data_IF_760869007230
#
_entry.id   IF_760869007230
#
_cell.length_a   1.000
_cell.length_b   1.000
_cell.length_c   1.000
_cell.angle_alpha   90.00
_cell.angle_beta   90.00
_cell.angle_gamma   90.00
#
_symmetry.space_group_name_H-M   'P 1'
#
loop_
_entity.id
_entity.type
_entity.pdbx_description
1 polymer ?
#
# COMPACT_ATOMS: atom_id res chain seq x y z
N UNK A 1 25.96 -11.11 25.86
CA UNK A 1 24.77 -11.04 24.89
C UNK A 1 24.48 -9.90 25.14
N UNK A 2 24.58 -8.70 24.05
CA UNK A 2 24.10 -7.26 23.81
C UNK A 2 22.37 -7.97 23.43
N UNK A 3 21.43 -6.78 24.33
CA UNK A 3 20.14 -7.31 24.05
C UNK A 3 19.74 -6.46 22.95
N UNK A 4 18.63 -7.61 22.31
CA UNK A 4 18.54 -7.02 20.90
C UNK A 4 17.63 -6.14 21.09
N UNK A 5 17.78 -5.01 20.61
CA UNK A 5 16.76 -3.66 21.15
C UNK A 5 15.86 -3.69 19.87
N UNK A 6 14.49 -3.73 19.93
CA UNK A 6 13.57 -3.88 18.84
C UNK A 6 13.88 -2.16 18.08
N UNK A 7 14.10 -2.37 16.95
CA UNK A 7 14.04 -0.79 15.78
C UNK A 7 12.63 -0.65 15.64
N UNK A 8 12.46 0.72 16.07
CA UNK A 8 11.25 1.46 16.19
C UNK A 8 11.67 2.83 14.80
N UNK A 9 11.21 3.20 13.95
CA UNK A 9 11.52 4.32 13.00
C UNK A 9 10.27 4.67 12.79
N UNK A 10 10.32 6.12 12.87
CA UNK A 10 9.27 6.72 12.50
C UNK A 10 9.77 7.98 11.66
N UNK A 11 8.50 8.08 10.86
CA UNK A 11 8.52 8.31 9.09
C UNK A 11 7.55 9.68 9.31
N UNK A 12 8.24 10.69 9.17
CA UNK A 12 7.63 12.12 9.77
C UNK A 12 6.92 12.65 8.44
N UNK A 13 5.32 13.14 9.55
CA UNK A 13 4.36 14.00 8.20
C UNK A 13 5.25 14.93 7.32
N UNK A 14 4.44 15.21 6.09
CA UNK A 14 4.99 15.47 4.99
C UNK A 14 4.36 16.94 5.60
N UNK A 15 5.16 18.16 5.88
CA UNK A 15 5.19 19.38 6.34
C UNK A 15 4.76 19.75 7.84
N UNK A 16 3.92 21.19 8.08
CA UNK A 16 3.98 21.73 9.42
C UNK A 16 2.53 21.73 10.07
N UNK A 17 1.91 20.33 9.91
CA UNK A 17 1.02 20.33 10.99
C UNK A 17 1.22 20.12 12.22
N UNK A 18 1.13 20.48 13.09
CA UNK A 18 0.96 20.98 14.68
C UNK A 18 1.02 19.58 15.24
N UNK A 19 -0.16 18.58 15.18
CA UNK A 19 -0.96 17.62 16.09
C UNK A 19 0.09 17.08 15.32
N UNK A 20 0.56 16.29 14.14
CA UNK A 20 0.81 15.27 13.79
C UNK A 20 2.77 15.23 14.61
N UNK A 21 3.29 16.79 14.52
CA UNK A 21 4.54 16.95 14.68
C UNK A 21 4.38 16.46 16.42
N UNK A 22 3.62 17.06 16.85
CA UNK A 22 3.43 16.70 18.54
C UNK A 22 3.35 14.98 18.23
N UNK A 23 2.17 14.66 17.85
CA UNK A 23 2.23 13.19 18.18
C UNK A 23 3.60 12.48 17.87
N UNK A 24 3.84 12.73 16.66
CA UNK A 24 5.43 12.50 16.14
C UNK A 24 6.76 12.42 17.46
N UNK A 25 6.59 13.93 18.07
CA UNK A 25 7.57 14.34 19.19
C UNK A 25 7.13 13.48 20.45
N UNK A 26 6.00 13.09 20.92
CA UNK A 26 5.48 12.75 21.85
C UNK A 26 5.91 10.86 22.11
N UNK A 27 5.63 10.62 20.77
CA UNK A 27 6.10 8.67 20.41
C UNK A 27 7.70 8.53 20.53
N UNK A 28 8.49 10.00 19.75
CA UNK A 28 9.56 9.75 19.57
C UNK A 28 10.53 9.75 21.35
N UNK A 29 10.05 10.88 22.39
CA UNK A 29 10.15 10.92 23.75
C UNK A 29 10.02 10.07 24.54
N UNK A 30 8.95 9.60 24.12
CA UNK A 30 8.65 8.11 25.07
C UNK A 30 9.15 7.16 25.11
N UNK A 31 9.66 6.42 23.79
CA UNK A 31 9.81 5.30 23.31
C UNK A 31 11.72 5.49 23.57
N UNK A 32 11.90 6.74 23.16
CA UNK A 32 13.29 7.17 23.91
C UNK A 32 13.79 6.24 25.29
N UNK A 33 12.99 6.52 26.27
CA UNK A 33 13.30 6.26 27.99
C UNK A 33 12.67 4.81 27.80
N UNK A 34 12.24 4.01 27.16
CA UNK A 34 12.16 2.34 26.75
C UNK A 34 13.68 1.71 26.63
N UNK A 35 14.20 0.83 27.32
CA UNK A 35 15.51 0.74 27.58
C UNK A 35 15.72 -1.24 26.30
N UNK A 36 14.29 -1.10 26.21
CA UNK A 36 14.19 -2.61 25.33
C UNK A 36 14.10 -1.57 23.28
N UNK A 37 14.12 -0.44 23.33
CA UNK A 37 14.00 0.21 22.52
C UNK A 37 14.72 0.78 21.35
N UNK A 38 14.81 1.15 20.10
CA UNK A 38 16.16 2.36 19.69
C UNK A 38 15.27 2.58 18.68
N UNK A 39 15.60 3.74 18.92
CA UNK A 39 14.04 5.17 18.40
C UNK A 39 15.36 5.76 17.03
N UNK A 40 14.72 5.83 15.88
CA UNK A 40 15.28 6.40 14.76
C UNK A 40 13.87 7.41 13.89
N UNK A 41 14.61 8.26 13.67
CA UNK A 41 13.39 9.48 12.73
C UNK A 41 14.13 9.84 10.95
N UNK A 42 13.16 8.98 10.32
CA UNK A 42 13.55 9.54 8.84
C UNK A 42 12.28 10.56 8.73
N UNK A 43 12.57 11.35 7.54
CA UNK A 43 11.79 11.80 6.46
C UNK A 43 10.81 11.09 6.11
N UNK A 44 9.57 11.86 5.27
CA UNK A 44 8.24 10.63 5.05
C UNK A 44 8.95 9.58 3.64
N UNK A 45 8.58 8.49 4.23
CA UNK A 45 9.43 7.49 3.74
C UNK A 45 9.07 7.73 1.87
N UNK A 46 7.75 8.17 1.54
CA UNK A 46 7.36 8.03 0.20
C UNK A 46 7.82 8.80 -0.88
N UNK A 47 9.24 9.99 -0.15
CA UNK A 47 9.70 11.07 -0.53
C UNK A 47 10.67 10.61 -0.39
N UNK A 48 11.46 9.41 0.06
CA UNK A 48 12.98 9.07 0.06
C UNK A 48 13.23 8.19 -0.96
N UNK A 49 14.26 9.43 -1.80
CA UNK A 49 15.15 9.22 -2.82
C UNK A 49 16.10 7.51 -2.66
N UNK A 50 16.25 6.95 -4.08
CA UNK A 50 17.34 5.80 -3.47
C UNK A 50 18.79 5.70 -2.73
N UNK A 51 19.55 7.33 -3.46
CA UNK A 51 20.27 7.64 -2.68
C UNK A 51 20.78 8.71 -1.62
N UNK A 52 19.37 9.03 -0.60
CA UNK A 52 18.93 9.41 0.30
C UNK A 52 19.55 9.11 1.78
N UNK A 53 19.93 9.17 2.49
CA UNK A 53 20.80 9.09 3.92
C UNK A 53 19.91 7.81 4.22
N UNK A 54 18.45 8.69 4.54
CA UNK A 54 17.15 7.82 5.41
C UNK A 54 16.75 6.70 4.82
N UNK A 55 17.00 6.40 3.61
CA UNK A 55 16.87 4.61 2.56
C UNK A 55 18.49 3.77 2.94
N UNK A 56 18.90 4.27 2.75
CA UNK A 56 20.50 3.47 3.56
C UNK A 56 20.51 3.29 4.51
N UNK A 57 19.71 3.82 5.66
CA UNK A 57 19.78 3.74 7.08
C UNK A 57 18.86 2.18 6.93
N UNK A 58 17.51 2.78 6.58
CA UNK A 58 16.57 1.90 6.66
C UNK A 58 17.12 0.14 5.88
N UNK A 59 18.10 0.20 4.82
CA UNK A 59 18.47 -0.77 3.68
C UNK A 59 19.37 -1.24 5.17
N UNK A 60 20.01 -0.75 6.20
CA UNK A 60 21.20 -1.46 6.54
C UNK A 60 20.66 -2.06 8.46
N UNK A 61 19.39 -1.91 8.38
CA UNK A 61 18.85 -2.34 9.38
C UNK A 61 18.27 -3.95 9.08
N UNK A 62 18.82 -4.79 9.83
CA UNK A 62 18.90 -6.81 9.79
C UNK A 62 17.68 -7.04 10.79
N UNK A 63 17.34 -6.41 11.74
CA UNK A 63 16.09 -6.86 12.87
C UNK A 63 14.95 -6.73 12.61
N UNK A 64 14.13 -7.01 13.06
CA UNK A 64 13.46 -6.84 13.35
C UNK A 64 12.57 -5.18 13.37
N UNK A 65 11.58 -5.01 12.83
CA UNK A 65 11.68 -3.24 12.26
C UNK A 65 10.04 -3.17 12.70
N UNK A 66 9.47 -1.67 13.46
CA UNK A 66 8.45 -1.03 13.31
C UNK A 66 9.10 0.03 12.76
N UNK A 67 7.76 0.31 11.62
CA UNK A 67 7.48 1.66 11.18
C UNK A 67 6.11 2.15 11.34
N UNK A 68 6.16 2.94 12.14
CA UNK A 68 5.46 4.45 12.58
C UNK A 68 5.15 5.74 11.29
N UNK A 69 4.05 5.74 10.14
CA UNK A 69 4.15 6.52 9.47
C UNK A 69 2.25 6.83 9.00
N UNK A 70 2.32 8.06 8.46
CA UNK A 70 1.29 8.44 7.98
C UNK A 70 0.49 7.82 6.40
N UNK A 71 0.74 6.41 6.39
CA UNK A 71 0.65 6.16 4.92
C UNK A 71 -0.38 4.39 5.73
N UNK A 72 -0.73 4.02 4.74
CA UNK A 72 -1.39 3.01 5.12
C UNK A 72 -0.86 1.46 5.27
N UNK A 73 -0.95 0.62 5.89
CA UNK A 73 0.12 -0.28 5.70
C UNK A 73 0.74 -0.69 4.92
N UNK A 74 -0.44 -1.33 3.99
CA UNK A 74 0.03 -1.84 2.81
C UNK A 74 1.24 -1.13 1.45
N UNK A 75 0.31 0.37 1.42
CA UNK A 75 1.35 1.16 0.75
C UNK A 75 3.10 1.15 1.36
N UNK A 76 2.81 1.29 2.70
CA UNK A 76 3.82 1.16 3.87
C UNK A 76 5.10 0.06 3.46
N UNK A 77 4.40 -0.90 3.52
CA UNK A 77 5.24 -1.99 2.58
C UNK A 77 5.57 -2.13 1.75
N UNK A 78 4.35 -1.63 0.58
CA UNK A 78 4.93 -1.98 -0.90
C UNK A 78 5.94 -0.49 -1.10
N UNK A 79 6.44 0.58 -0.68
CA UNK A 79 7.27 1.58 -0.46
C UNK A 79 8.90 1.21 0.21
N UNK A 80 8.52 0.04 1.20
CA UNK A 80 9.64 -0.10 1.81
C UNK A 80 10.30 -1.48 1.06
N UNK A 81 9.60 -2.30 0.74
CA UNK A 81 10.20 -3.45 -0.46
C UNK A 81 10.93 -2.78 -1.70
N UNK A 82 9.94 -2.02 -2.67
CA UNK A 82 10.84 -1.28 -3.53
C UNK A 82 11.63 -0.60 -3.27
N UNK A 83 12.42 -0.15 -1.68
CA UNK A 83 13.36 0.44 -1.41
C UNK A 83 14.37 -0.47 -1.05
N UNK A 84 14.19 -2.02 -0.67
CA UNK A 84 14.70 -2.88 -0.58
C UNK A 84 14.88 -2.98 1.05
N UNK A 85 14.35 -2.59 1.26
CA UNK A 85 13.91 -2.84 3.23
C UNK A 85 12.65 -3.93 2.70
N UNK A 86 12.95 -5.13 2.61
CA UNK A 86 12.19 -6.56 2.90
C UNK A 86 12.03 -7.11 4.06
N UNK A 87 11.01 -7.56 4.42
CA UNK A 87 11.08 -8.70 5.74
C UNK A 87 9.41 -9.31 5.40
N UNK A 88 9.02 -10.42 6.47
CA UNK A 88 7.89 -10.39 6.33
C UNK A 88 6.80 -9.89 7.49
N UNK A 89 5.74 -9.85 6.77
CA UNK A 89 4.57 -8.91 7.38
C UNK A 89 4.60 -9.34 8.76
N UNK A 90 5.05 -7.98 10.04
CA UNK A 90 4.45 -8.39 11.18
C UNK A 90 3.19 -8.27 11.68
N UNK A 91 2.32 -8.71 12.91
CA UNK A 91 0.85 -8.72 12.98
C UNK A 91 1.18 -7.57 14.07
N UNK A 92 0.18 -6.74 13.51
CA UNK A 92 -0.38 -5.08 14.16
C UNK A 92 -1.34 -5.17 15.04
N UNK A 93 -2.19 -5.42 15.75
CA UNK A 93 -3.27 -5.10 17.03
C UNK A 93 -3.87 -3.65 16.99
N UNK A 94 -3.29 -2.64 16.67
CA UNK A 94 -3.65 -1.64 16.55
C UNK A 94 -3.83 -0.99 15.25
N UNK A 95 -5.11 -1.10 14.63
CA UNK A 95 -6.10 -1.26 13.48
C UNK A 95 -7.25 -0.16 13.94
N UNK A 96 -8.04 0.62 12.50
CA UNK A 96 -9.05 1.24 12.17
C UNK A 96 -9.83 -0.04 13.05
N UNK A 97 -11.28 0.20 13.32
CA UNK A 97 -12.60 -0.57 13.89
C UNK A 97 -13.05 -0.72 12.34
N UNK A 98 -12.97 -1.88 11.89
CA UNK A 98 -13.71 -2.00 10.71
C UNK A 98 -15.03 -3.04 10.94
N UNK A 99 -15.93 -2.72 10.25
CA UNK A 99 -17.01 -4.15 10.13
C UNK A 99 -16.68 -5.29 10.06
N UNK A 100 -17.26 -6.24 11.04
CA UNK A 100 -16.86 -7.54 10.71
C UNK A 100 -17.13 -8.39 9.50
N UNK A 101 -18.09 -7.88 8.78
CA UNK A 101 -18.34 -7.84 7.22
C UNK A 101 -17.21 -7.16 6.14
N UNK A 102 -16.81 -6.85 6.53
CA UNK A 102 -15.14 -6.24 6.13
C UNK A 102 -14.57 -6.67 5.96
N UNK A 103 -13.72 -7.62 7.32
CA UNK A 103 -13.15 -8.24 8.27
C UNK A 103 -12.94 -9.77 7.14
N UNK A 104 -14.44 -10.84 6.52
CA UNK A 104 -14.61 -11.70 6.23
C UNK A 104 -13.84 -11.74 4.39
N UNK A 105 -14.52 -10.70 4.01
CA UNK A 105 -13.80 -10.40 2.59
C UNK A 105 -12.31 -10.32 1.82
N UNK A 106 -11.83 -10.12 3.38
CA UNK A 106 -10.22 -9.63 3.23
C UNK A 106 -9.54 -10.94 3.77
N UNK A 107 -10.11 -12.27 4.18
CA UNK A 107 -9.96 -13.46 4.35
C UNK A 107 -9.64 -14.15 2.96
N UNK A 108 -10.62 -14.35 2.25
CA UNK A 108 -11.03 -14.73 0.72
C UNK A 108 -10.12 -14.17 -0.52
N UNK A 109 -9.30 -13.24 -0.29
CA UNK A 109 -8.20 -12.89 -1.66
C UNK A 109 -7.05 -13.31 -1.17
N UNK A 110 -6.35 -14.45 -1.14
CA UNK A 110 -5.24 -14.68 -0.28
C UNK A 110 -4.30 -13.98 -1.42
N UNK A 111 -3.26 -13.30 -1.04
CA UNK A 111 -2.07 -12.72 -1.34
C UNK A 111 -1.71 -13.40 -2.71
N UNK A 112 -1.54 -13.01 -4.49
CA UNK A 112 -0.68 -14.35 -5.03
C UNK A 112 0.63 -14.44 -4.62
N UNK A 113 0.97 -15.64 -4.16
CA UNK A 113 2.24 -15.45 -3.75
C UNK A 113 3.38 -16.10 -5.13
N UNK A 114 4.25 -15.43 -4.77
CA UNK A 114 5.18 -14.98 -5.99
C UNK A 114 6.84 -15.78 -5.58
N UNK A 115 7.14 -16.98 -5.89
CA UNK A 115 7.73 -18.17 -5.42
C UNK A 115 9.52 -17.32 -5.49
N UNK A 116 9.49 -16.64 -6.43
CA UNK A 116 10.88 -15.94 -6.60
C UNK A 116 11.05 -14.39 -5.83
N UNK A 117 10.04 -13.66 -5.53
CA UNK A 117 9.95 -12.75 -4.71
C UNK A 117 10.38 -13.46 -3.34
N UNK A 118 10.02 -14.59 -2.69
CA UNK A 118 9.69 -15.18 -1.85
C UNK A 118 11.22 -15.48 -1.05
N UNK A 119 11.94 -16.18 -2.14
CA UNK A 119 14.13 -16.15 -1.81
C UNK A 119 13.90 -14.77 -1.47
N UNK A 120 13.65 -13.68 -1.59
CA UNK A 120 14.55 -12.64 -1.48
C UNK A 120 14.33 -12.10 -0.12
N UNK A 121 13.17 -12.79 0.82
CA UNK A 121 12.51 -11.84 1.92
C UNK A 121 13.41 -12.21 3.00
N UNK A 122 14.16 -11.45 4.14
CA UNK A 122 14.59 -12.06 4.84
C UNK A 122 14.13 -12.35 6.15
N UNK A 123 14.68 -13.39 6.80
CA UNK A 123 13.99 -13.84 7.92
C UNK A 123 13.89 -12.62 9.41
N UNK A 124 13.01 -11.72 9.16
CA UNK A 124 12.73 -10.57 9.74
C UNK A 124 11.51 -10.09 10.19
N UNK A 125 10.77 -9.17 10.47
CA UNK A 125 9.54 -9.07 10.71
C UNK A 125 9.21 -7.40 10.44
N UNK A 126 8.60 -7.05 9.50
CA UNK A 126 8.20 -5.11 9.61
C UNK A 126 6.70 -5.01 10.11
N UNK A 127 6.88 -4.41 10.91
CA UNK A 127 5.35 -3.96 11.36
C UNK A 127 5.12 -2.76 11.47
N UNK A 128 4.05 -2.75 10.42
CA UNK A 128 3.36 -1.34 9.43
C UNK A 128 2.72 -0.84 10.90
N UNK A 129 2.74 0.67 11.10
CA UNK A 129 1.84 1.32 12.46
C UNK A 129 1.47 2.59 11.75
N UNK A 130 -0.01 2.49 11.45
CA UNK A 130 -0.71 3.60 10.95
C UNK A 130 -0.83 4.80 12.16
N UNK A 131 -0.22 5.95 11.74
CA UNK A 131 -0.56 7.05 12.62
C UNK A 131 -1.61 7.89 12.95
N UNK A 132 -2.38 7.21 11.54
CA UNK A 132 -3.89 8.14 11.59
C UNK A 132 -5.13 6.96 12.60
N UNK A 133 -4.37 5.86 12.92
CA UNK A 133 -5.60 5.33 13.89
C UNK A 133 -6.29 5.97 14.94
N UNK A 134 -5.16 6.04 15.68
CA UNK A 134 -4.74 7.10 16.66
C UNK A 134 -4.59 8.31 17.10
N UNK A 135 -5.17 9.62 17.72
CA UNK A 135 -4.24 10.55 18.33
C UNK A 135 -3.78 10.56 19.95
N UNK A 136 -3.78 9.45 20.29
CA UNK A 136 -2.83 8.95 21.51
C UNK A 136 -1.87 8.01 21.51
N UNK A 137 -0.38 9.31 21.83
CA UNK A 137 0.66 8.41 21.91
C UNK A 137 0.51 7.08 22.56
N UNK A 138 -0.64 7.29 23.81
CA UNK A 138 -0.09 5.77 24.86
C UNK A 138 -0.63 4.19 24.08
N UNK A 139 -1.75 4.15 23.05
CA UNK A 139 -2.21 3.64 22.06
C UNK A 139 -0.67 2.55 20.93
N UNK A 140 -0.39 3.90 20.61
CA UNK A 140 1.12 3.13 20.01
C UNK A 140 2.19 2.69 20.76
N UNK A 141 2.14 3.23 21.91
CA UNK A 141 3.48 2.95 23.18
C UNK A 141 2.87 1.26 23.24
N UNK A 142 1.49 1.10 23.42
CA UNK A 142 1.52 0.00 24.28
C UNK A 142 1.45 -1.41 23.13
N UNK A 143 1.32 -0.90 21.79
CA UNK A 143 1.32 -1.93 20.57
C UNK A 143 2.67 -1.86 20.77
N UNK A 144 3.61 -1.03 20.23
CA UNK A 144 4.93 -1.34 20.12
C UNK A 144 5.99 -2.61 21.54
N UNK A 145 5.31 -2.02 22.54
CA UNK A 145 5.42 -2.57 24.09
C UNK A 145 5.07 -4.04 23.52
N UNK A 146 3.90 -4.45 23.43
CA UNK A 146 3.54 -5.86 22.95
C UNK A 146 4.54 -6.51 21.45
N UNK A 147 4.79 -5.77 20.51
CA UNK A 147 5.67 -6.40 20.04
C UNK A 147 7.20 -6.70 20.29
N UNK A 148 7.52 -5.98 20.90
CA UNK A 148 8.95 -5.82 21.87
C UNK A 148 8.85 -7.39 22.81
N UNK A 149 7.79 -7.25 23.25
CA UNK A 149 7.70 -8.12 24.36
C UNK A 149 7.56 -9.62 23.55
N UNK A 150 7.15 -10.04 22.35
CA UNK A 150 6.91 -10.99 21.33
C UNK A 150 8.36 -11.06 20.49
N UNK A 151 8.59 -10.07 20.23
CA UNK A 151 9.94 -10.27 19.60
C UNK A 151 11.24 -11.22 20.61
N UNK A 152 11.06 -10.77 21.71
CA UNK A 152 12.09 -11.36 22.79
C UNK A 152 11.92 -12.91 23.28
N UNK A 153 11.00 -13.37 22.95
CA UNK A 153 11.04 -14.73 22.91
C UNK A 153 11.25 -15.85 21.68
N UNK A 154 12.35 -15.57 21.58
CA UNK A 154 12.80 -16.54 20.77
C UNK A 154 13.14 -17.76 21.32
N UNK A 155 12.01 -18.79 20.34
CA UNK A 155 12.45 -19.95 19.38
C UNK A 155 13.96 -20.20 19.42
N UNK A 156 14.77 -21.14 19.56
CA UNK A 156 16.24 -21.64 19.35
C UNK A 156 15.81 -22.31 18.37
N UNK A 157 16.94 -21.62 16.76
CA UNK A 157 17.33 -22.33 16.25
C UNK A 157 18.97 -22.15 15.84
N UNK A 158 19.52 -23.32 16.64
CA UNK A 158 20.87 -23.24 16.11
C UNK A 158 21.95 -22.94 15.09
N UNK A 159 23.15 -22.47 15.25
CA UNK A 159 23.79 -21.85 13.89
C UNK A 159 24.26 -21.25 12.89
N UNK A 160 24.82 -20.32 14.11
CA UNK A 160 26.34 -19.41 13.62
C UNK A 160 26.15 -18.40 11.80
N UNK A 161 26.74 -16.89 12.60
CA UNK A 161 27.50 -15.94 12.37
C UNK A 161 27.96 -16.02 10.28
N UNK A 162 27.84 -14.70 10.14
CA UNK A 162 28.23 -13.85 9.03
C UNK A 162 28.13 -12.25 9.45
N UNK A 163 29.53 -11.64 9.69
CA UNK A 163 29.65 -10.39 9.93
C UNK A 163 29.95 -9.59 8.85
N UNK A 164 29.27 -8.52 8.30
CA UNK A 164 29.95 -6.90 7.98
C UNK A 164 28.73 -5.93 8.10
N UNK A 165 29.49 -4.92 9.34
CA UNK A 165 29.47 -4.04 9.83
C UNK A 165 29.24 -2.72 8.67
N UNK A 166 28.36 -1.78 8.11
CA UNK A 166 28.41 -0.59 7.40
C UNK A 166 29.09 0.26 8.59
N UNK A 167 29.97 1.46 7.77
CA UNK A 167 30.55 2.09 8.61
C UNK A 167 29.50 3.08 9.58
N UNK A 168 30.15 3.63 10.85
CA UNK A 168 29.82 4.07 12.14
C UNK A 168 29.16 5.90 11.98
N UNK A 169 29.97 6.49 10.68
CA UNK A 169 29.73 8.17 11.16
C UNK A 169 28.43 8.78 10.14
N UNK A 170 27.53 7.58 9.36
CA UNK A 170 26.21 8.02 8.79
C UNK A 170 25.24 7.58 10.07
N UNK A 171 25.33 6.18 10.29
CA UNK A 171 23.99 5.83 11.78
C UNK A 171 24.15 6.66 12.89
N UNK A 172 24.85 7.44 13.48
CA UNK A 172 25.05 8.67 14.35
C UNK A 172 23.89 9.88 14.43
N UNK A 173 24.46 9.97 13.25
CA UNK A 173 23.12 11.59 13.02
C UNK A 173 21.21 11.25 13.56
N UNK A 174 21.03 9.64 12.80
CA UNK A 174 19.21 9.18 13.18
C UNK A 174 19.52 8.82 14.87
N UNK A 175 20.28 8.14 15.45
CA UNK A 175 20.54 7.75 16.76
C UNK A 175 20.29 8.48 18.01
N UNK A 176 20.24 9.64 17.73
CA UNK A 176 19.82 10.83 18.53
C UNK A 176 18.47 12.02 17.92
N UNK A 177 17.08 11.05 18.64
CA UNK A 177 16.35 11.81 18.11
C UNK A 177 15.70 13.02 19.00
N UNK A 178 16.70 13.25 20.46
CA UNK A 178 15.73 14.60 20.99
C UNK A 178 16.63 15.74 20.18
N UNK A 179 17.96 15.25 20.00
CA UNK A 179 18.81 16.66 19.37
C UNK A 179 17.62 17.44 18.16
N UNK A 180 17.54 16.43 17.55
CA UNK A 180 16.72 16.57 16.02
C UNK A 180 15.41 17.36 16.25
N UNK A 181 14.70 16.97 17.21
CA UNK A 181 13.24 17.51 17.56
C UNK A 181 13.74 19.33 18.70
N UNK A 182 14.64 19.20 19.42
CA UNK A 182 14.68 20.41 20.30
C UNK A 182 15.27 21.40 19.52
N UNK A 183 15.82 21.48 17.79
CA UNK A 183 16.36 22.21 17.36
C UNK A 183 15.31 23.46 17.09
N UNK A 184 14.01 22.66 16.78
CA UNK A 184 12.82 23.34 16.53
C UNK A 184 12.00 25.03 17.14
N UNK A 185 12.31 24.73 18.60
CA UNK A 185 11.50 25.46 19.70
C UNK A 185 12.71 26.50 19.80
N UNK A 186 13.86 26.64 19.40
CA UNK A 186 14.50 27.74 19.88
C UNK A 186 15.12 28.60 18.87
N UNK A 187 14.78 28.96 18.11
CA UNK A 187 15.81 29.92 17.09
C UNK A 187 15.08 31.48 17.06
N UNK A 188 15.11 32.01 18.49
CA UNK A 188 15.62 33.16 17.88
C UNK A 188 17.21 33.32 18.20
N UNK A 189 18.16 34.29 17.31
CA UNK A 189 19.00 34.56 16.88
C UNK A 189 20.17 33.67 16.81
N UNK A 190 21.02 33.01 15.91
CA UNK A 190 21.95 33.13 15.25
C UNK A 190 23.58 31.93 15.64
N UNK A 191 23.46 31.07 14.54
CA UNK A 191 24.70 30.70 14.68
C UNK A 191 25.05 29.30 15.39
N UNK A 192 24.82 28.42 14.73
CA UNK A 192 25.58 26.76 14.91
C UNK A 192 25.03 25.89 13.79
N UNK A 193 25.73 25.25 13.12
CA UNK A 193 25.44 24.01 11.96
C UNK A 193 24.21 23.51 11.92
N UNK A 194 22.99 23.58 11.19
CA UNK A 194 21.78 22.90 11.24
C UNK A 194 22.27 21.69 11.18
N UNK A 195 21.91 20.47 11.70
CA UNK A 195 21.12 19.34 11.83
C UNK A 195 20.07 18.88 11.00
N UNK A 196 19.44 19.60 10.03
CA UNK A 196 18.15 19.36 9.91
C UNK A 196 18.85 17.62 9.15
N UNK A 197 17.84 17.02 9.02
CA UNK A 197 17.36 15.82 8.23
C UNK A 197 17.45 16.37 7.26
N UNK A 198 18.30 15.74 6.26
CA UNK A 198 18.51 15.40 4.79
C UNK A 198 16.81 15.95 3.67
N UNK A 199 17.06 17.40 3.34
CA UNK A 199 15.81 17.91 2.69
C UNK A 199 14.86 16.85 1.87
N UNK A 200 14.35 16.44 1.69
CA UNK A 200 13.34 15.50 0.72
C UNK A 200 12.29 16.36 -0.43
N UNK A 201 12.06 16.26 -1.76
CA UNK A 201 11.39 16.39 -2.40
C UNK A 201 10.11 15.70 -2.42
N UNK A 202 8.85 16.49 -2.38
CA UNK A 202 7.67 15.74 -2.58
C UNK A 202 7.75 15.17 -3.66
N UNK A 203 7.10 13.85 -3.92
CA UNK A 203 7.21 12.70 -4.86
C UNK A 203 6.00 12.52 -5.21
N UNK A 204 5.65 12.01 -6.41
CA UNK A 204 4.45 11.42 -7.20
C UNK A 204 4.53 10.37 -8.00
N UNK A 205 4.10 9.08 -7.51
CA UNK A 205 4.45 7.95 -7.88
C UNK A 205 3.66 6.96 -8.20
N UNK A 206 3.35 6.13 -9.15
CA UNK A 206 2.61 4.68 -8.77
C UNK A 206 4.22 3.26 -7.76
N UNK A 207 3.27 2.89 -6.40
CA UNK A 207 3.71 1.77 -6.37
C UNK A 207 3.04 0.90 -6.75
N UNK A 208 3.60 -0.07 -6.40
CA UNK A 208 3.11 -1.90 -6.98
C UNK A 208 2.87 -2.71 -5.67
N UNK A 209 2.02 -3.54 -5.70
CA UNK A 209 1.66 -4.53 -4.67
C UNK A 209 1.78 -5.58 -5.74
N UNK A 210 3.25 -6.19 -5.16
CA UNK A 210 3.25 -7.73 -6.27
C UNK A 210 2.85 -8.70 -5.55
N UNK A 211 1.75 -8.43 -4.21
CA UNK A 211 1.01 -9.83 -4.10
C UNK A 211 -0.26 -9.57 -4.49
N UNK A 212 -0.49 -8.74 -5.01
CA UNK A 212 -2.14 -8.49 -6.26
C UNK A 212 -1.45 -8.25 -7.22
N UNK A 213 -0.56 -8.23 -7.65
CA UNK A 213 -0.40 -7.74 -9.76
C UNK A 213 -0.24 -9.28 -10.31
N UNK A 214 -1.22 -9.49 -11.06
CA UNK A 214 -1.21 -10.72 -11.73
C UNK A 214 -0.30 -10.70 -13.21
N UNK A 215 0.70 -9.34 -13.24
CA UNK A 215 1.51 -9.27 -14.53
C UNK A 215 0.54 -9.08 -15.34
N UNK A 216 -0.81 -8.21 -15.52
CA UNK A 216 -1.58 -8.65 -16.68
C UNK A 216 -1.39 -6.99 -17.37
N UNK A 217 -0.04 -6.04 -17.52
CA UNK A 217 0.62 -5.29 -18.54
C UNK A 217 -0.47 -3.78 -18.57
N UNK A 218 -1.92 -4.53 -18.20
CA UNK A 218 -2.86 -3.11 -18.78
C UNK A 218 -2.19 -1.81 -17.86
N UNK A 219 -1.44 -1.54 -17.15
CA UNK A 219 -0.60 -0.43 -15.98
C UNK A 219 0.28 0.40 -17.09
N UNK A 220 1.17 -0.20 -17.79
CA UNK A 220 2.09 -0.12 -18.59
C UNK A 220 1.11 0.44 -20.16
N UNK A 221 0.41 -0.26 -20.94
CA UNK A 221 -0.54 0.03 -22.04
C UNK A 221 -1.49 1.12 -21.90
N UNK A 222 -2.06 1.22 -20.23
CA UNK A 222 -2.41 2.95 -20.18
C UNK A 222 -1.47 3.96 -20.14
N UNK A 223 0.09 3.95 -19.50
CA UNK A 223 0.52 4.88 -18.76
C UNK A 223 1.38 5.55 -20.35
N UNK A 224 0.97 6.72 -20.50
CA UNK A 224 1.40 7.41 -21.30
C UNK A 224 2.30 8.20 -21.59
N UNK A 225 3.34 8.05 -19.85
CA UNK A 225 4.44 9.08 -19.44
C UNK A 225 5.09 7.89 -19.23
N UNK A 226 5.21 6.50 -19.70
CA UNK A 226 6.53 6.08 -19.78
C UNK A 226 7.36 5.84 -18.37
N UNK A 227 6.12 5.71 -17.43
CA UNK A 227 6.74 5.14 -16.09
C UNK A 227 6.79 3.78 -15.44
N UNK A 228 6.44 2.93 -16.52
CA UNK A 228 6.51 1.33 -16.08
C UNK A 228 7.53 1.00 -17.56
N UNK A 229 8.28 0.00 -16.53
CA UNK A 229 8.61 -1.13 -17.73
C UNK A 229 8.78 -2.30 -17.54
N UNK A 230 9.67 -2.96 -17.94
CA UNK A 230 9.70 -4.69 -17.74
C UNK A 230 11.04 -5.15 -17.45
N UNK A 231 11.14 -5.93 -16.18
CA UNK A 231 12.57 -6.25 -16.16
C UNK A 231 12.87 -7.63 -17.35
N UNK A 232 14.16 -8.30 -16.77
CA UNK A 232 14.47 -9.46 -17.21
C UNK A 232 13.66 -10.30 -17.66
N UNK A 233 13.00 -10.86 -16.38
CA UNK A 233 11.69 -11.78 -15.91
C UNK A 233 10.90 -11.82 -16.35
N UNK A 234 10.48 -10.59 -17.18
CA UNK A 234 9.44 -10.20 -18.04
C UNK A 234 8.13 -9.85 -16.62
N UNK A 235 8.66 -9.27 -15.65
CA UNK A 235 7.71 -8.75 -14.15
C UNK A 235 7.86 -7.16 -14.40
N UNK A 236 6.63 -6.63 -14.54
CA UNK A 236 6.18 -5.39 -14.34
C UNK A 236 6.89 -4.56 -13.66
N UNK A 237 7.66 -3.37 -13.56
CA UNK A 237 7.99 -2.79 -12.54
C UNK A 237 8.05 -1.37 -12.67
N UNK A 238 7.78 -0.47 -12.07
CA UNK A 238 7.81 1.52 -12.46
C UNK A 238 9.01 1.42 -12.54
N UNK A 239 9.73 1.57 -13.68
CA UNK A 239 11.31 2.37 -13.87
C UNK A 239 11.25 3.64 -13.88
N UNK A 240 10.77 4.62 -14.55
CA UNK A 240 10.57 6.18 -14.29
C UNK A 240 10.02 6.75 -13.00
N UNK A 241 9.66 6.90 -12.27
CA UNK A 241 9.11 7.32 -11.01
C UNK A 241 8.57 8.77 -11.12
N UNK A 242 9.96 9.36 -11.86
CA UNK A 242 9.75 10.89 -11.57
C UNK A 242 9.08 11.42 -12.95
N UNK A 243 8.95 10.66 -14.07
CA UNK A 243 8.11 10.81 -15.34
C UNK A 243 6.75 11.12 -14.97
N UNK A 244 6.07 10.73 -13.43
CA UNK A 244 4.81 10.65 -13.54
C UNK A 244 3.84 11.67 -13.63
N UNK A 245 2.68 11.68 -14.02
CA UNK A 245 2.13 13.43 -13.95
C UNK A 245 1.67 13.63 -12.71
N UNK A 246 2.10 14.75 -12.58
CA UNK A 246 1.44 14.83 -11.00
C UNK A 246 -0.18 14.82 -10.34
N UNK A 247 -0.64 14.14 -9.65
CA UNK A 247 -1.87 13.83 -9.16
C UNK A 247 -2.87 12.86 -10.30
N UNK A 248 -2.00 12.40 -11.47
CA UNK A 248 -2.78 11.64 -12.21
C UNK A 248 -2.31 9.97 -11.16
N UNK A 249 -4.03 9.35 -11.23
CA UNK A 249 -3.82 7.90 -10.52
C UNK A 249 -4.88 7.29 -11.73
N UNK A 250 -4.50 7.02 -13.17
CA UNK A 250 -5.59 6.53 -13.55
C UNK A 250 -4.63 5.18 -13.54
N UNK A 251 -3.77 4.64 -13.78
CA UNK A 251 -3.01 3.03 -13.92
C UNK A 251 -3.81 2.49 -12.54
N UNK A 252 -3.69 3.17 -11.32
CA UNK A 252 -5.22 2.80 -10.14
C UNK A 252 -6.36 2.20 -10.24
N UNK A 253 -6.86 2.93 -11.61
CA UNK A 253 -8.44 2.99 -11.74
C UNK A 253 -8.49 1.66 -12.84
N UNK A 254 -7.84 1.09 -13.85
CA UNK A 254 -7.88 0.49 -14.92
C UNK A 254 -6.91 -0.68 -14.32
N UNK A 255 -6.23 -0.84 -13.36
CA UNK A 255 -5.66 -2.24 -12.66
C UNK A 255 -6.79 -2.85 -11.97
N UNK A 256 -7.38 -3.92 -12.63
CA UNK A 256 -8.03 -5.28 -12.35
C UNK A 256 -7.74 -5.60 -10.59
N UNK A 257 -6.52 -5.67 -10.14
CA UNK A 257 -6.79 -6.02 -9.01
C UNK A 257 -5.85 -5.27 -8.20
N UNK A 258 -6.74 -3.65 -8.28
CA UNK A 258 -6.40 -2.88 -7.70
C UNK A 258 -4.66 -2.81 -6.71
N UNK A 259 -3.75 -3.06 -7.90
CA UNK A 259 -2.35 -3.68 -7.00
C UNK A 259 -1.38 -2.20 -7.44
N UNK A 260 -2.14 -1.27 -7.93
CA UNK A 260 -1.30 -0.01 -8.40
C UNK A 260 -1.64 1.14 -7.04
N UNK A 261 -1.15 1.43 -6.38
CA UNK A 261 -1.41 2.30 -5.16
C UNK A 261 -0.08 3.83 -5.48
N UNK A 262 -0.93 4.81 -5.08
CA UNK A 262 -0.66 5.83 -4.98
C UNK A 262 -0.53 6.78 -3.41
N UNK A 263 0.41 6.45 -2.51
CA UNK A 263 0.61 6.59 -1.40
C UNK A 263 -0.06 8.42 -0.62
N UNK A 264 0.09 9.63 -1.85
CA UNK A 264 -0.12 10.65 -1.47
C UNK A 264 -1.26 10.78 -2.17
N UNK A 265 -2.55 9.76 -2.65
CA UNK A 265 -3.53 10.19 -2.77
C UNK A 265 -4.88 10.47 -2.47
N UNK A 266 -5.72 11.00 -2.06
CA UNK A 266 -7.05 11.71 -1.44
C UNK A 266 -7.68 10.43 -0.73
N UNK A 267 -8.24 9.46 -1.79
CA UNK A 267 -9.15 8.27 -2.43
C UNK A 267 -8.37 7.04 -1.37
N UNK A 268 -8.58 7.15 -0.01
CA UNK A 268 -8.18 5.67 0.97
C UNK A 268 -7.77 4.43 -0.14
N UNK A 269 -8.91 3.37 -0.57
CA UNK A 269 -7.90 2.50 -1.34
C UNK A 269 -7.33 2.68 -2.58
N UNK A 270 -6.73 3.85 -3.32
CA UNK A 270 -5.84 4.31 -4.13
C UNK A 270 -4.40 4.53 -3.19
N UNK A 271 -4.73 4.96 -2.15
CA UNK A 271 -3.77 5.03 -1.29
C UNK A 271 -3.48 3.87 -0.58
N UNK A 272 -3.66 3.25 -1.07
CA UNK A 272 -3.15 1.71 -0.30
C UNK A 272 -3.71 1.28 1.15
N UNK A 273 -5.35 1.66 1.26
CA UNK A 273 -5.93 1.24 2.33
C UNK A 273 -6.30 0.08 1.80
N UNK A 274 -7.30 -1.12 2.67
CA UNK A 274 -8.11 -2.06 2.39
C UNK A 274 -9.93 -1.41 1.73
N UNK A 275 -10.39 -1.92 0.84
CA UNK A 275 -11.50 -2.20 0.14
C UNK A 275 -11.45 -1.28 -1.60
N UNK A 276 -12.37 -1.53 -2.17
CA UNK A 276 -12.45 -1.01 -3.42
C UNK A 276 -12.10 0.55 -3.87
N UNK A 277 -11.13 0.25 -5.14
CA UNK A 277 -11.15 1.72 -5.75
C UNK A 277 -12.22 2.31 -6.34
N UNK A 278 -12.90 3.10 -5.64
CA UNK A 278 -13.87 3.64 -5.89
C UNK A 278 -14.50 3.44 -7.24
N UNK A 279 -16.31 2.36 -7.24
CA UNK A 279 -17.20 2.43 -7.36
C UNK A 279 -17.33 2.25 -9.19
N UNK A 280 -16.33 2.59 -10.15
CA UNK A 280 -16.33 2.55 -11.51
C UNK A 280 -15.65 2.11 -11.75
N UNK A 281 -15.30 0.63 -11.88
CA UNK A 281 -14.22 -0.43 -12.93
C UNK A 281 -15.10 -0.15 -14.08
N UNK A 282 -14.44 0.88 -14.66
CA UNK A 282 -14.38 1.29 -16.34
C UNK A 282 -13.93 -0.31 -16.68
N UNK A 283 -15.42 -0.96 -17.36
CA UNK A 283 -14.90 -2.02 -17.84
C UNK A 283 -14.94 -1.27 -19.29
N UNK A 284 -13.71 -1.67 -19.91
CA UNK A 284 -13.42 -0.92 -21.07
C UNK A 284 -13.67 -1.81 -22.41
N UNK A 285 -13.86 -3.04 -21.96
CA UNK A 285 -14.83 -3.92 -22.88
C UNK A 285 -15.87 -3.00 -23.47
N UNK A 286 -16.91 -3.13 -22.56
CA UNK A 286 -18.33 -2.37 -22.22
C UNK A 286 -18.05 -1.04 -23.30
N UNK A 287 -17.42 -0.04 -22.58
CA UNK A 287 -16.97 1.33 -23.39
C UNK A 287 -16.09 1.43 -24.79
N UNK A 288 -15.75 0.28 -25.15
CA UNK A 288 -15.47 0.44 -26.68
C UNK A 288 -15.81 -0.55 -27.74
N UNK A 289 -17.07 -1.19 -27.23
CA UNK A 289 -17.99 -1.50 -27.58
C UNK A 289 -17.70 -3.27 -28.07
N UNK A 290 -17.30 -4.04 -27.19
CA UNK A 290 -16.27 -5.35 -27.48
C UNK A 290 -17.92 -5.93 -27.50
N UNK A 291 -18.22 -6.91 -28.66
CA UNK A 291 -19.59 -7.53 -27.95
C UNK A 291 -19.59 -8.57 -27.28
N UNK A 292 -20.44 -8.55 -26.45
CA UNK A 292 -20.52 -9.41 -25.26
C UNK A 292 -20.30 -11.06 -25.41
N UNK A 293 -19.51 -11.69 -24.78
CA UNK A 293 -18.45 -13.12 -24.97
C UNK A 293 -19.55 -13.63 -25.65
N UNK A 294 -20.90 -13.80 -24.88
CA UNK A 294 -21.90 -14.78 -25.19
C UNK A 294 -22.62 -14.69 -26.56
N UNK A 295 -22.59 -13.15 -26.91
CA UNK A 295 -23.49 -13.11 -28.46
C UNK A 295 -21.86 -13.21 -29.35
N UNK A 296 -21.02 -13.45 -28.82
CA UNK A 296 -19.81 -13.55 -29.95
C UNK A 296 -19.49 -15.38 -30.16
N UNK A 297 -19.92 -15.54 -29.19
CA UNK A 297 -20.26 -17.64 -28.83
C UNK A 297 -21.41 -18.05 -29.84
N UNK A 298 -22.44 -17.26 -29.63
CA UNK A 298 -23.45 -17.43 -30.38
C UNK A 298 -23.53 -17.44 -32.12
N UNK A 299 -22.78 -15.78 -32.16
CA UNK A 299 -22.07 -16.04 -34.02
C UNK A 299 -21.23 -17.03 -34.25
N UNK A 300 -20.52 -17.47 -33.37
CA UNK A 300 -19.64 -18.24 -33.80
C UNK A 300 -20.18 -19.17 -34.18
N UNK A 301 -20.89 -20.04 -33.36
CA UNK A 301 -21.60 -21.24 -33.47
C UNK A 301 -22.73 -21.14 -34.58
N UNK A 302 -23.38 -19.97 -34.61
CA UNK A 302 -24.45 -19.94 -35.62
C UNK A 302 -23.28 -19.94 -37.39
N UNK A 303 -22.79 -19.63 -37.44
CA UNK A 303 -21.71 -19.36 -38.87
C UNK A 303 -21.40 -20.54 -38.98
N UNK A 304 -20.98 -21.21 -37.91
CA UNK A 304 -20.98 -22.95 -38.37
C UNK A 304 -22.18 -23.85 -38.88
N UNK A 305 -23.12 -23.54 -37.91
CA UNK A 305 -24.64 -24.15 -38.34
C UNK A 305 -24.57 -23.64 -39.49
N UNK A 306 -24.89 -22.47 -40.08
CA UNK A 306 -25.29 -22.45 -41.75
C UNK A 306 -23.90 -22.95 -42.69
N UNK A 307 -22.84 -22.67 -42.00
CA UNK A 307 -21.92 -23.61 -42.87
C UNK A 307 -21.99 -25.04 -43.11
N UNK A 308 -23.03 -25.70 -42.32
CA UNK A 308 -22.71 -27.12 -42.58
C UNK A 308 -24.47 -27.27 -42.88
N UNK A 309 -25.15 -26.12 -43.30
CA UNK A 309 -26.24 -26.34 -43.78
C UNK A 309 -27.35 -26.23 -42.69
N UNK A 310 -27.37 -25.87 -41.61
CA UNK A 310 -28.41 -25.79 -41.11
C UNK A 310 -29.19 -24.29 -40.50
N UNK A 311 -30.28 -24.33 -39.87
CA UNK A 311 -30.63 -22.74 -39.18
C UNK A 311 -29.70 -22.31 -38.29
N UNK A 312 -29.77 -20.97 -38.81
CA UNK A 312 -28.93 -20.21 -37.23
C UNK A 312 -30.01 -20.04 -36.52
N UNK A 313 -29.54 -20.65 -34.70
CA UNK A 313 -30.48 -20.65 -33.74
C UNK A 313 -30.78 -19.55 -33.16
N UNK A 314 -29.08 -18.31 -33.09
CA UNK A 314 -29.35 -17.24 -31.89
C UNK A 314 -29.04 -17.20 -30.79
N UNK A 315 -29.37 -16.39 -29.90
CA UNK A 315 -29.25 -16.57 -28.12
C UNK A 315 -30.07 -17.18 -27.45
N UNK A 316 -31.38 -18.05 -28.71
CA UNK A 316 -32.59 -18.59 -27.83
C UNK A 316 -31.71 -20.13 -27.55
N UNK A 317 -30.81 -20.92 -27.76
CA UNK A 317 -30.33 -21.94 -27.24
C UNK A 317 -29.16 -22.02 -26.60
N UNK A 318 -29.19 -23.09 -25.88
CA UNK A 318 -28.11 -23.09 -24.42
C UNK A 318 -28.08 -22.24 -23.39
N UNK A 319 -28.39 -21.37 -22.95
CA UNK A 319 -28.51 -20.57 -22.19
C UNK A 319 -29.82 -21.13 -21.01
N UNK A 320 -28.92 -21.36 -20.19
CA UNK A 320 -29.46 -21.33 -18.62
C UNK A 320 -30.33 -19.91 -18.32
N UNK A 321 -31.56 -19.89 -18.47
CA UNK A 321 -31.85 -18.56 -17.73
C UNK A 321 -31.76 -18.95 -15.95
N UNK A 322 -31.09 -18.17 -15.84
CA UNK A 322 -30.64 -17.61 -14.59
C UNK A 322 -31.82 -17.22 -13.92
N UNK A 323 -32.16 -17.68 -12.96
CA UNK A 323 -33.82 -17.30 -12.18
C UNK A 323 -33.41 -16.23 -11.79
N UNK A 324 -34.33 -14.96 -12.71
CA UNK A 324 -34.88 -14.16 -12.35
C UNK A 324 -34.95 -13.55 -10.94
N UNK A 325 -34.12 -12.79 -10.59
CA UNK A 325 -34.60 -11.66 -9.15
C UNK A 325 -36.16 -11.05 -9.22
N UNK A 326 -36.68 -11.52 -8.39
CA UNK A 326 -38.48 -11.12 -8.45
C UNK A 326 -38.43 -9.99 -9.04
N UNK A 327 -39.69 -10.28 -10.04
CA UNK A 327 -40.35 -9.33 -10.80
C UNK A 327 -41.75 -8.35 -10.33
N UNK A 328 -40.90 -8.21 -8.82
CA UNK A 328 -42.15 -7.26 -8.37
C UNK A 328 -41.43 -5.75 -7.89
N UNK A 329 -40.38 -5.92 -8.17
CA UNK A 329 -39.20 -4.53 -8.70
C UNK A 329 -39.60 -3.56 -9.46
N UNK A 330 -39.61 -3.68 -10.73
CA UNK A 330 -40.16 -3.47 -11.96
C UNK A 330 -41.40 -2.23 -11.77
N UNK A 331 -42.44 -3.47 -11.09
CA UNK A 331 -43.78 -2.63 -11.50
C UNK A 331 -43.84 -1.72 -10.09
N UNK A 332 -43.48 -1.54 -9.27
CA UNK A 332 -42.97 -0.98 -8.48
C UNK A 332 -42.70 0.45 -8.50
N UNK A 333 -41.85 0.21 -9.57
CA UNK A 333 -40.69 1.52 -10.50
C UNK A 333 -41.77 2.35 -11.59
N UNK A 334 -42.20 1.49 -12.14
CA UNK A 334 -43.26 1.79 -13.50
C UNK A 334 -44.40 2.68 -11.91
N UNK A 335 -44.89 2.25 -11.40
CA UNK A 335 -45.71 2.64 -10.48
C UNK A 335 -45.14 4.25 -9.78
N UNK A 336 -44.24 4.05 -9.57
CA UNK A 336 -43.72 5.12 -8.95
C UNK A 336 -43.34 6.57 -9.98
N UNK A 337 -42.73 5.93 -11.34
CA UNK A 337 -42.06 6.80 -12.62
C UNK A 337 -43.96 7.53 -13.06
N UNK A 338 -45.02 6.79 -12.77
CA UNK A 338 -46.33 7.76 -13.22
C UNK A 338 -46.90 8.23 -12.26
N UNK A 339 -46.88 7.96 -10.73
CA UNK A 339 -47.33 9.08 -9.80
C UNK A 339 -46.63 9.99 -9.80
N UNK A 340 -45.49 10.31 -10.66
CA UNK A 340 -44.13 11.53 -10.83
C UNK A 340 -44.69 12.17 -12.08
N UNK A 341 -45.17 11.59 -13.28
CA UNK A 341 -45.71 12.00 -14.06
C UNK A 341 -47.14 12.72 -14.07
N UNK A 342 -48.13 12.06 -13.08
CA UNK A 342 -49.39 12.96 -12.78
C UNK A 342 -49.52 13.95 -11.68
N UNK A 343 -48.19 14.40 -11.02
CA UNK A 343 -47.91 15.73 -10.45
C UNK A 343 -47.51 16.68 -11.25
N UNK A 344 -48.29 17.15 -11.99
CA UNK A 344 -47.76 18.51 -12.36
C UNK A 344 -48.00 19.48 -11.75
N UNK A 345 -46.68 19.89 -11.22
CA UNK A 345 -46.55 21.47 -10.61
C UNK A 345 -45.16 21.79 -11.36
#
# INVERSE_FOLDING_TARGET
>A
MADKKLTVVISQAQGKNPAKRELEETLAATLLMEPEIEVSLVPHLYDLSADHTGTLFLQALRGDLVILSWLYPRACHWILDRQGVRGKEGHVLLREEVDEDEEEEQKQNAPFENPERNKTIPDRHIYSIDLRVSSKPEDYVQEIKRIAGESQVQTVPLMDMLQSAPQPAQLEKYLKPLDIINADKNNGAETTEDVKLEPTKRRWYPVIDYGLCTNCMECIDFCLFGVYGVDQGGQILVEEQDSCKKGCPACSRVCPENAIIFPGHKTPGIAGADGEVAGLKIDLSKLFGAPDALEMAARERDAELVADGRDAVGMGVGLRKSSKVSKATDEELEDLMDNLDALDI
#
